data_IF_595555388069
#
_entry.id   IF_595555388069
#
_cell.length_a   1.000
_cell.length_b   1.000
_cell.length_c   1.000
_cell.angle_alpha   90.00
_cell.angle_beta   90.00
_cell.angle_gamma   90.00
#
_symmetry.space_group_name_H-M   'P 1'
#
loop_
_entity.id
_entity.type
_entity.pdbx_description
1 polymer ?
#
# COMPACT_ATOMS: atom_id res chain seq x y z
N UNK A 1 -53.42 13.24 -15.66
CA UNK A 1 -53.11 14.45 -14.67
C UNK A 1 -51.28 13.61 -14.62
N UNK A 2 -50.88 14.33 -14.81
CA UNK A 2 -49.72 14.33 -13.88
C UNK A 2 -49.19 15.28 -13.11
N UNK A 3 -49.43 14.62 -11.62
CA UNK A 3 -49.06 16.14 -10.27
C UNK A 3 -47.41 16.37 -10.48
N UNK A 4 -46.96 17.50 -11.14
CA UNK A 4 -45.98 18.30 -10.67
C UNK A 4 -46.25 18.59 -9.44
N UNK A 5 -45.11 18.32 -8.56
CA UNK A 5 -44.78 19.28 -7.13
C UNK A 5 -43.23 19.74 -7.56
N UNK A 6 -43.55 20.78 -7.96
CA UNK A 6 -42.00 21.66 -7.82
C UNK A 6 -42.19 22.63 -6.16
N UNK A 7 -41.44 22.06 -5.50
CA UNK A 7 -41.19 22.31 -4.00
C UNK A 7 -39.69 23.04 -4.11
N UNK A 8 -39.35 23.98 -3.78
CA UNK A 8 -38.22 24.90 -4.05
C UNK A 8 -37.92 24.76 -2.69
N UNK A 9 -36.73 23.97 -2.02
CA UNK A 9 -36.19 24.15 -0.70
C UNK A 9 -34.40 23.84 -0.95
N UNK A 10 -34.09 24.65 -1.14
CA UNK A 10 -32.25 24.73 -1.54
C UNK A 10 -32.09 24.46 -0.15
N UNK A 11 -32.38 23.63 0.87
CA UNK A 11 -31.41 23.11 2.35
C UNK A 11 -30.72 22.30 1.53
N UNK A 12 -29.18 22.14 2.41
CA UNK A 12 -28.42 21.60 1.74
C UNK A 12 -29.26 19.77 1.68
N UNK A 13 -28.95 19.24 0.50
CA UNK A 13 -29.36 17.82 -0.07
C UNK A 13 -28.29 16.93 1.15
N UNK A 14 -28.40 16.60 2.62
CA UNK A 14 -27.81 15.75 3.32
C UNK A 14 -28.11 14.53 2.49
N UNK A 15 -26.95 14.24 1.55
CA UNK A 15 -27.23 12.83 1.10
C UNK A 15 -27.67 11.79 2.02
N UNK A 16 -28.27 11.26 1.85
CA UNK A 16 -28.95 10.15 2.79
C UNK A 16 -28.07 8.64 2.31
N UNK A 17 -26.92 8.94 2.93
CA UNK A 17 -25.89 8.25 3.23
C UNK A 17 -26.52 6.57 3.89
N UNK A 18 -26.94 5.83 3.25
CA UNK A 18 -27.59 4.28 3.56
C UNK A 18 -26.78 3.51 4.63
N UNK A 19 -27.36 2.92 5.66
CA UNK A 19 -26.28 2.50 6.99
C UNK A 19 -25.76 3.13 7.67
N UNK A 20 -26.04 4.65 8.36
CA UNK A 20 -25.78 5.78 9.22
C UNK A 20 -26.85 6.07 10.36
N UNK A 21 -26.37 5.80 11.32
CA UNK A 21 -27.59 6.31 12.12
C UNK A 21 -27.79 8.03 12.35
N UNK A 22 -28.24 8.81 11.78
CA UNK A 22 -29.33 9.97 12.49
C UNK A 22 -28.99 10.72 13.52
N UNK A 23 -28.21 11.50 13.23
CA UNK A 23 -27.24 12.54 14.10
C UNK A 23 -28.71 13.43 15.27
N UNK A 24 -28.98 14.37 14.47
CA UNK A 24 -30.32 15.17 14.59
C UNK A 24 -31.68 14.13 14.20
N UNK A 25 -32.96 14.14 14.62
CA UNK A 25 -34.25 13.64 13.90
C UNK A 25 -34.31 14.54 12.46
N UNK A 26 -33.88 15.65 12.53
CA UNK A 26 -33.92 17.17 11.09
C UNK A 26 -33.07 16.20 9.68
N UNK A 27 -32.37 15.19 10.15
CA UNK A 27 -31.70 14.68 8.82
C UNK A 27 -32.95 13.02 8.58
N UNK A 28 -33.86 13.01 9.18
CA UNK A 28 -34.78 12.08 8.37
C UNK A 28 -36.09 12.42 7.90
N UNK A 29 -36.15 12.52 6.38
CA UNK A 29 -37.28 13.04 5.54
C UNK A 29 -38.51 12.84 6.59
N UNK A 30 -39.44 13.52 6.47
CA UNK A 30 -40.82 13.77 7.20
C UNK A 30 -41.74 12.70 6.55
N UNK A 31 -41.81 12.38 5.37
CA UNK A 31 -42.65 11.51 4.68
C UNK A 31 -42.44 10.28 5.31
N UNK A 32 -40.90 9.41 5.10
CA UNK A 32 -40.61 8.37 5.90
C UNK A 32 -40.78 8.27 7.77
N UNK A 33 -40.61 9.54 8.49
CA UNK A 33 -41.13 9.52 9.56
C UNK A 33 -42.58 8.97 9.92
N UNK A 34 -43.46 9.81 9.19
CA UNK A 34 -44.84 9.75 9.31
C UNK A 34 -45.38 8.47 8.52
N UNK A 35 -44.44 7.38 7.69
CA UNK A 35 -44.74 6.48 7.28
C UNK A 35 -44.58 5.60 8.45
N UNK A 36 -43.85 5.73 8.60
CA UNK A 36 -43.45 4.73 9.98
C UNK A 36 -44.36 4.68 11.34
N UNK A 37 -44.57 6.01 11.59
CA UNK A 37 -45.37 6.25 12.52
C UNK A 37 -47.05 5.47 12.32
N UNK A 38 -47.39 5.83 11.37
CA UNK A 38 -48.81 5.37 10.73
C UNK A 38 -48.63 3.83 11.21
N UNK A 39 -47.74 3.16 10.65
CA UNK A 39 -47.46 1.56 10.97
C UNK A 39 -47.14 1.64 12.47
N UNK A 40 -47.06 2.03 13.29
CA UNK A 40 -46.65 1.84 14.91
C UNK A 40 -48.09 2.32 15.38
N UNK A 41 -48.69 3.17 14.98
CA UNK A 41 -50.06 3.79 15.21
C UNK A 41 -49.49 5.23 16.48
N UNK A 42 -48.46 5.67 16.22
CA UNK A 42 -47.59 6.81 16.86
C UNK A 42 -48.16 7.94 16.61
N UNK A 43 -48.08 9.34 17.08
CA UNK A 43 -48.03 10.30 16.23
C UNK A 43 -46.51 11.15 16.08
N UNK A 44 -46.09 11.25 14.53
CA UNK A 44 -45.23 11.59 14.30
C UNK A 44 -44.07 12.78 14.84
N UNK A 45 -44.81 13.66 15.70
CA UNK A 45 -44.21 14.43 16.41
C UNK A 45 -43.46 14.19 17.69
N UNK A 46 -44.37 12.55 18.33
CA UNK A 46 -43.42 12.39 19.52
C UNK A 46 -41.78 12.11 18.92
N UNK A 47 -41.50 11.60 18.17
CA UNK A 47 -40.03 11.13 17.40
C UNK A 47 -39.29 12.30 18.17
N UNK A 48 -39.74 13.97 18.19
CA UNK A 48 -39.06 15.38 18.83
C UNK A 48 -38.80 15.33 20.13
N UNK A 49 -39.62 14.38 20.70
CA UNK A 49 -39.26 14.07 22.15
C UNK A 49 -38.32 12.86 22.74
N UNK A 50 -37.54 12.17 21.32
CA UNK A 50 -37.12 11.20 21.55
C UNK A 50 -35.76 11.25 21.82
N UNK A 51 -34.94 10.99 22.48
CA UNK A 51 -33.28 11.51 22.96
C UNK A 51 -32.76 10.85 22.39
N UNK A 52 -31.99 11.04 21.07
CA UNK A 52 -30.88 10.79 20.10
C UNK A 52 -29.58 10.39 20.59
N UNK A 53 -29.43 10.58 22.43
CA UNK A 53 -27.83 10.87 22.57
C UNK A 53 -28.03 10.30 23.91
N UNK A 54 -28.87 9.69 24.85
CA UNK A 54 -29.54 8.74 25.82
C UNK A 54 -28.75 7.31 25.71
N UNK A 55 -28.74 6.75 26.37
CA UNK A 55 -28.01 5.24 27.45
C UNK A 55 -29.00 4.50 26.50
N UNK A 56 -30.38 5.03 26.35
CA UNK A 56 -31.61 4.06 25.60
C UNK A 56 -31.21 3.68 23.89
N UNK A 57 -30.52 5.70 23.28
CA UNK A 57 -30.63 5.32 21.87
C UNK A 57 -29.17 4.54 21.60
N UNK A 58 -28.51 4.08 22.65
CA UNK A 58 -27.31 2.96 22.68
C UNK A 58 -27.74 1.61 22.04
N UNK A 59 -28.28 1.88 23.29
CA UNK A 59 -29.23 -0.13 23.18
C UNK A 59 -29.78 0.05 21.79
N UNK A 60 -30.67 0.52 21.59
CA UNK A 60 -31.56 0.71 20.26
C UNK A 60 -30.76 1.01 18.97
N UNK A 61 -29.60 1.24 18.48
CA UNK A 61 -28.69 1.15 17.70
C UNK A 61 -27.67 -0.18 17.49
N UNK A 62 -27.85 -0.86 18.88
CA UNK A 62 -27.30 -2.58 18.62
C UNK A 62 -28.33 -3.12 18.52
N UNK A 63 -29.65 -2.94 19.12
CA UNK A 63 -30.71 -4.02 18.73
C UNK A 63 -31.14 -3.73 17.29
N UNK A 64 -31.00 -1.96 16.09
CA UNK A 64 -31.08 -2.27 15.10
C UNK A 64 -29.93 -3.30 14.21
N UNK A 65 -28.97 -2.73 14.91
CA UNK A 65 -27.37 -3.49 14.05
C UNK A 65 -28.08 -4.71 14.01
N UNK A 66 -28.38 -5.80 15.17
CA UNK A 66 -28.34 -7.08 15.49
C UNK A 66 -29.40 -7.30 14.45
N UNK A 67 -30.47 -6.34 13.93
CA UNK A 67 -31.66 -7.43 13.27
C UNK A 67 -31.41 -7.09 11.69
N UNK A 68 -30.69 -5.85 11.12
CA UNK A 68 -30.46 -5.97 10.14
C UNK A 68 -28.70 -5.88 9.54
N UNK A 69 -27.97 -6.43 10.73
CA UNK A 69 -27.14 -7.14 9.80
C UNK A 69 -26.06 -6.27 9.96
N UNK A 70 -26.05 -4.90 9.89
CA UNK A 70 -24.90 -3.67 9.75
C UNK A 70 -24.05 -3.92 11.06
N UNK A 71 -23.15 -3.32 11.10
CA UNK A 71 -21.94 -3.06 11.98
C UNK A 71 -21.05 -1.86 11.94
N UNK A 72 -20.88 -1.46 13.07
CA UNK A 72 -19.98 -0.18 13.36
C UNK A 72 -18.35 -0.63 12.55
N UNK A 73 -17.65 0.63 11.78
CA UNK A 73 -16.61 -0.06 11.38
C UNK A 73 -15.15 0.11 12.06
N UNK A 74 -14.86 -1.01 12.03
CA UNK A 74 -13.71 -1.42 13.14
C UNK A 74 -12.46 -0.86 12.06
N UNK A 75 -11.27 -1.31 13.16
CA UNK A 75 -10.00 -0.67 12.46
C UNK A 75 -9.85 -1.65 11.46
N UNK A 76 -10.11 -2.91 11.81
CA UNK A 76 -10.00 -4.05 10.73
C UNK A 76 -10.58 -4.08 9.31
N UNK A 77 -11.72 -3.49 9.97
CA UNK A 77 -12.40 -3.01 8.30
C UNK A 77 -11.72 -2.24 7.88
N UNK A 78 -11.31 -1.12 8.12
CA UNK A 78 -10.72 0.17 7.28
C UNK A 78 -9.18 -0.87 6.70
N UNK A 79 -8.48 -1.63 7.10
CA UNK A 79 -6.89 -2.24 6.70
C UNK A 79 -7.59 -2.86 5.61
N UNK A 80 -9.15 -3.92 6.17
CA UNK A 80 -9.46 -4.78 4.62
C UNK A 80 -10.14 -3.91 2.99
N UNK A 81 -10.79 -2.63 3.77
CA UNK A 81 -11.24 -1.83 2.76
C UNK A 81 -10.23 -1.06 1.94
N UNK A 82 -8.35 -0.71 2.79
CA UNK A 82 -7.41 -0.25 2.13
C UNK A 82 -7.12 -1.33 0.97
N UNK A 83 -6.79 -2.22 1.58
CA UNK A 83 -6.38 -3.42 0.90
C UNK A 83 -6.75 -3.80 -0.54
N UNK A 84 -8.28 -4.05 -0.28
CA UNK A 84 -9.72 -4.31 -1.60
C UNK A 84 -9.69 -2.86 -2.31
N UNK A 85 -9.18 -1.44 -1.85
CA UNK A 85 -9.28 -0.60 -2.63
C UNK A 85 -8.07 -0.55 -3.61
N UNK A 86 -6.73 -1.28 -2.55
CA UNK A 86 -5.29 -0.52 -3.77
C UNK A 86 -5.34 -1.88 -4.74
N UNK A 87 -5.91 -3.29 -4.32
CA UNK A 87 -6.14 -4.38 -5.32
C UNK A 87 -7.29 -4.11 -7.05
N UNK A 88 -8.36 -3.05 -6.51
CA UNK A 88 -8.89 -2.31 -7.01
C UNK A 88 -8.99 -1.44 -8.22
N UNK A 89 -7.46 -0.39 -7.36
CA UNK A 89 -6.93 0.60 -8.18
C UNK A 89 -6.47 -0.08 -9.08
N UNK A 90 -5.34 -1.13 -8.69
CA UNK A 90 -4.21 -1.66 -9.38
C UNK A 90 -4.88 -2.39 -10.10
N UNK A 91 -5.93 -2.90 -10.52
CA UNK A 91 -6.28 -4.11 -11.94
C UNK A 91 -7.25 -3.14 -13.00
N UNK A 92 -7.86 -2.10 -12.36
CA UNK A 92 -8.77 -1.57 -13.25
C UNK A 92 -8.47 0.51 -13.56
N UNK A 93 -7.33 0.85 -13.51
CA UNK A 93 -6.97 2.11 -14.01
C UNK A 93 -7.80 3.05 -14.08
N UNK A 94 -8.32 3.81 -12.56
CA UNK A 94 -9.07 4.65 -12.06
C UNK A 94 -8.72 5.84 -12.29
N UNK A 95 -9.63 6.98 -12.30
CA UNK A 95 -9.46 8.54 -12.48
C UNK A 95 -9.73 8.60 -10.88
N UNK A 96 -9.57 9.38 -9.69
CA UNK A 96 -9.89 9.57 -9.19
C UNK A 96 -10.99 9.78 -8.55
N UNK A 97 -11.68 10.64 -8.95
CA UNK A 97 -12.99 10.34 -8.54
C UNK A 97 -13.76 9.25 -8.51
N UNK A 98 -13.49 8.56 -9.61
CA UNK A 98 -14.14 7.20 -9.80
C UNK A 98 -13.73 6.49 -8.46
N UNK A 99 -12.75 6.51 -7.92
CA UNK A 99 -11.87 6.01 -6.43
C UNK A 99 -12.75 6.06 -5.12
N UNK A 100 -13.09 7.63 -4.82
CA UNK A 100 -14.06 7.60 -4.06
C UNK A 100 -15.10 7.50 -3.72
N UNK A 101 -16.11 7.60 -4.71
CA UNK A 101 -17.33 6.60 -4.53
C UNK A 101 -17.31 4.92 -4.05
N UNK A 102 -16.24 4.36 -4.84
CA UNK A 102 -15.73 2.85 -4.77
C UNK A 102 -16.02 2.58 -2.87
N UNK A 103 -15.21 3.03 -2.02
CA UNK A 103 -15.28 2.62 -0.96
C UNK A 103 -16.58 2.36 -0.54
N UNK A 104 -17.35 3.59 -0.62
CA UNK A 104 -18.56 3.84 -0.40
C UNK A 104 -19.47 2.58 -0.52
N UNK A 105 -19.30 2.12 -1.85
CA UNK A 105 -20.52 1.05 -2.07
C UNK A 105 -20.26 -0.19 -1.55
N UNK A 106 -18.50 -0.46 -1.08
CA UNK A 106 -18.08 -1.58 -0.64
C UNK A 106 -18.53 -1.37 0.84
N UNK A 107 -18.48 -0.57 1.41
CA UNK A 107 -19.05 -0.65 2.62
C UNK A 107 -20.55 -0.62 2.61
N UNK A 108 -21.46 -0.45 1.73
CA UNK A 108 -22.70 -0.95 2.03
C UNK A 108 -22.71 -2.47 1.77
N UNK A 109 -21.82 -2.98 0.41
CA UNK A 109 -22.31 -4.34 -0.03
C UNK A 109 -21.62 -4.64 1.49
N UNK A 110 -20.96 -4.68 2.33
CA UNK A 110 -20.71 -5.45 3.57
C UNK A 110 -21.32 -4.98 4.89
N UNK A 111 -21.87 -4.22 4.54
CA UNK A 111 -23.55 -4.01 5.58
C UNK A 111 -22.30 -2.86 6.69
N UNK A 112 -21.03 -2.69 6.73
CA UNK A 112 -20.76 -1.87 7.34
C UNK A 112 -20.81 -0.16 7.21
N UNK A 113 -20.98 0.25 8.68
CA UNK A 113 -21.53 1.45 8.45
C UNK A 113 -20.83 2.90 7.97
N UNK A 114 -21.40 3.73 6.98
CA UNK A 114 -20.26 4.67 6.29
C UNK A 114 -19.53 5.39 7.33
N UNK A 115 -18.41 5.47 7.71
CA UNK A 115 -17.09 6.51 7.89
C UNK A 115 -17.07 7.51 7.37
N UNK A 116 -16.50 8.06 8.52
CA UNK A 116 -16.53 9.74 7.58
C UNK A 116 -16.06 10.01 7.00
N UNK A 117 -16.05 11.12 5.78
CA UNK A 117 -15.41 11.47 5.01
C UNK A 117 -13.59 11.35 5.15
N UNK A 118 -13.23 12.07 6.25
CA UNK A 118 -12.19 11.92 6.77
C UNK A 118 -11.67 10.53 6.60
N UNK A 119 -12.38 9.90 7.52
CA UNK A 119 -11.86 8.09 7.93
C UNK A 119 -11.71 7.72 5.97
N UNK A 120 -12.76 8.29 5.42
CA UNK A 120 -12.29 7.39 3.54
C UNK A 120 -11.17 8.36 3.32
N UNK A 121 -10.91 9.58 3.39
CA UNK A 121 -9.84 9.76 2.49
C UNK A 121 -8.30 9.63 3.07
N UNK A 122 -8.29 8.97 4.50
CA UNK A 122 -7.45 8.29 5.19
C UNK A 122 -6.91 7.03 4.61
N UNK A 123 -8.22 6.62 4.35
CA UNK A 123 -8.08 4.77 3.72
C UNK A 123 -7.65 4.99 1.95
N UNK A 124 -7.86 6.27 1.36
CA UNK A 124 -7.49 6.24 -0.59
C UNK A 124 -6.16 6.81 -0.19
N UNK A 125 -5.56 7.24 0.18
CA UNK A 125 -4.20 7.72 0.41
C UNK A 125 -3.33 6.37 0.68
N UNK A 126 -3.49 5.69 1.30
CA UNK A 126 -2.27 4.14 1.26
C UNK A 126 -2.72 3.35 0.78
N UNK A 127 -4.16 3.21 -0.06
CA UNK A 127 -4.73 2.01 -0.93
C UNK A 127 -4.02 2.97 -2.44
N UNK A 128 -4.00 3.92 -2.48
CA UNK A 128 -2.94 4.36 -4.06
C UNK A 128 -1.72 4.57 -3.69
N UNK A 129 -1.12 4.66 -2.98
CA UNK A 129 0.50 4.06 -2.14
C UNK A 129 1.09 2.49 -2.54
N UNK A 130 -0.11 1.70 -2.25
CA UNK A 130 -0.18 0.36 -2.00
C UNK A 130 -0.15 0.05 -3.75
N UNK A 131 -1.10 0.58 -4.23
CA UNK A 131 -1.47 0.25 -5.88
C UNK A 131 -0.01 0.35 -6.75
N UNK A 132 0.76 1.58 -6.52
CA UNK A 132 1.47 1.77 -7.06
C UNK A 132 3.09 1.24 -6.73
N UNK A 133 2.83 0.87 -5.14
CA UNK A 133 3.86 -0.19 -4.98
C UNK A 133 4.06 -1.78 -5.47
N UNK A 134 3.16 -1.88 -5.48
CA UNK A 134 2.39 -3.40 -6.40
C UNK A 134 2.88 -3.26 -8.20
N UNK A 135 2.43 -2.31 -8.83
CA UNK A 135 2.90 -1.66 -10.17
C UNK A 135 4.45 -1.76 -10.51
N UNK A 136 5.61 -0.69 -9.36
CA UNK A 136 6.67 -0.99 -9.62
C UNK A 136 7.12 -2.04 -9.55
N UNK A 137 6.75 -3.18 -8.46
CA UNK A 137 6.94 -4.27 -8.33
C UNK A 137 6.62 -5.69 -9.25
N UNK A 138 5.53 -5.36 -9.79
CA UNK A 138 5.39 -5.95 -11.21
C UNK A 138 6.54 -5.69 -12.58
N UNK A 139 6.58 -4.60 -12.33
CA UNK A 139 7.57 -3.94 -13.75
C UNK A 139 9.04 -5.15 -13.29
N UNK A 140 9.56 -4.19 -11.94
CA UNK A 140 10.73 -5.00 -11.51
C UNK A 140 11.17 -6.42 -11.77
N UNK A 141 9.94 -7.26 -11.17
CA UNK A 141 9.89 -8.56 -11.60
C UNK A 141 9.68 -9.07 -13.10
N UNK A 142 9.12 -8.64 -14.12
CA UNK A 142 9.35 -8.63 -15.26
C UNK A 142 10.47 -8.13 -15.71
N UNK A 143 11.30 -7.05 -15.61
CA UNK A 143 12.96 -6.51 -15.63
C UNK A 143 13.40 -7.99 -15.13
N UNK A 144 13.28 -8.14 -13.91
CA UNK A 144 14.43 -8.93 -13.61
C UNK A 144 14.38 -10.31 -14.12
N UNK A 145 13.06 -11.10 -14.49
CA UNK A 145 13.01 -12.55 -15.75
C UNK A 145 13.40 -12.08 -16.95
N UNK A 146 13.22 -10.80 -17.76
CA UNK A 146 14.14 -10.77 -18.89
C UNK A 146 15.47 -11.05 -18.55
N UNK A 147 16.31 -9.48 -17.84
CA UNK A 147 17.44 -10.07 -17.97
C UNK A 147 18.37 -11.22 -17.53
N UNK A 148 17.37 -11.88 -16.43
CA UNK A 148 17.86 -13.49 -16.01
C UNK A 148 17.92 -14.22 -17.03
N UNK A 149 16.81 -14.54 -18.27
CA UNK A 149 16.68 -14.72 -19.76
C UNK A 149 17.91 -14.59 -20.81
N UNK A 150 18.26 -12.71 -20.75
CA UNK A 150 19.19 -12.44 -21.34
C UNK A 150 20.67 -13.35 -21.10
N UNK A 151 20.96 -12.94 -20.04
CA UNK A 151 21.98 -13.64 -18.98
C UNK A 151 22.25 -15.11 -19.39
N UNK A 152 20.60 -15.84 -19.43
CA UNK A 152 21.07 -17.37 -19.63
C UNK A 152 21.60 -17.65 -21.54
N UNK A 153 20.90 -16.48 -22.09
CA UNK A 153 21.27 -16.80 -23.48
C UNK A 153 22.71 -16.19 -23.43
N UNK A 154 23.18 -15.64 -23.01
CA UNK A 154 24.49 -15.11 -22.94
C UNK A 154 25.27 -16.13 -22.61
N UNK A 155 25.13 -16.94 -22.19
CA UNK A 155 25.87 -17.56 -20.98
C UNK A 155 25.94 -18.96 -21.81
N UNK A 156 25.10 -19.25 -23.05
CA UNK A 156 24.66 -20.57 -23.76
C UNK A 156 25.86 -20.12 -25.09
N UNK A 157 25.24 -18.64 -25.66
CA UNK A 157 26.25 -18.11 -26.92
C UNK A 157 27.43 -17.94 -26.92
N UNK A 158 28.07 -17.78 -25.42
CA UNK A 158 29.52 -17.42 -24.76
C UNK A 158 29.76 -18.72 -23.82
N UNK A 159 29.55 -20.02 -24.21
CA UNK A 159 30.59 -20.90 -23.08
C UNK A 159 31.43 -20.26 -22.47
N UNK A 160 31.65 -20.59 -21.63
CA UNK A 160 33.22 -20.12 -20.77
C UNK A 160 34.15 -20.70 -21.17
N UNK A 161 35.24 -20.83 -22.08
CA UNK A 161 36.30 -21.89 -22.45
C UNK A 161 36.50 -22.04 -21.10
N UNK A 162 36.58 -23.68 -20.96
CA UNK A 162 37.50 -24.05 -19.67
C UNK A 162 38.86 -23.50 -19.42
N UNK A 163 39.51 -23.10 -18.38
CA UNK A 163 40.58 -22.07 -18.21
C UNK A 163 41.72 -23.50 -18.44
N UNK A 164 42.33 -23.05 -19.66
CA UNK A 164 43.58 -24.06 -19.86
C UNK A 164 44.19 -24.19 -18.52
N UNK A 165 44.86 -25.06 -18.07
CA UNK A 165 46.01 -25.20 -17.22
C UNK A 165 47.13 -24.54 -17.20
N UNK A 166 47.26 -23.26 -16.15
CA UNK A 166 48.40 -22.86 -16.56
C UNK A 166 49.62 -23.71 -16.90
N UNK A 167 50.50 -23.19 -17.68
CA UNK A 167 52.02 -24.17 -17.84
C UNK A 167 52.70 -24.64 -16.65
N UNK A 168 53.14 -25.34 -16.48
CA UNK A 168 53.93 -25.63 -15.00
C UNK A 168 55.07 -25.04 -14.58
N UNK A 169 55.51 -23.88 -13.99
CA UNK A 169 56.18 -23.61 -13.60
C UNK A 169 57.56 -24.42 -13.96
N UNK A 170 58.26 -24.54 -14.90
CA UNK A 170 59.78 -25.42 -15.11
C UNK A 170 60.79 -24.71 -14.31
N UNK A 171 61.59 -26.08 -13.32
CA UNK A 171 62.79 -25.96 -12.40
C UNK A 171 63.50 -24.50 -12.34
N UNK A 172 63.26 -24.12 -10.82
CA UNK A 172 63.88 -23.28 -10.90
C UNK A 172 65.82 -23.49 -11.76
N UNK A 173 66.47 -22.29 -11.65
CA UNK A 173 67.49 -22.14 -12.25
C UNK A 173 68.60 -22.59 -10.74
N UNK A 174 69.62 -22.99 -10.83
CA UNK A 174 70.93 -23.57 -9.62
C UNK A 174 71.26 -21.91 -9.02
N UNK A 175 71.52 -21.89 -7.98
CA UNK A 175 72.49 -20.56 -7.51
C UNK A 175 73.58 -20.11 -8.34
N UNK A 176 73.80 -18.87 -8.44
CA UNK A 176 75.75 -18.40 -9.14
C UNK A 176 75.89 -18.98 -8.34
N UNK A 177 77.17 -19.67 -8.59
CA UNK A 177 78.61 -19.39 -7.69
C UNK A 177 78.91 -17.62 -8.14
N UNK A 178 79.48 -17.11 -6.58
CA UNK A 178 79.95 -16.25 -6.19
C UNK A 178 81.70 -16.48 -6.94
N UNK A 179 81.86 -15.80 -7.78
CA UNK A 179 83.14 -15.54 -8.65
C UNK A 179 83.97 -14.06 -8.10
N UNK A 180 85.17 -14.93 -6.81
CA UNK A 180 86.12 -13.92 -6.08
C UNK A 180 86.79 -13.32 -7.31
N UNK A 181 87.00 -11.93 -7.14
CA UNK A 181 87.91 -11.60 -8.59
C UNK A 181 89.45 -11.32 -7.83
N UNK A 182 90.32 -12.08 -8.62
CA UNK A 182 91.79 -12.08 -8.06
C UNK A 182 92.67 -11.09 -8.57
N UNK A 183 93.53 -10.04 -8.17
CA UNK A 183 94.46 -9.34 -7.74
C UNK A 183 94.30 -8.01 -9.36
N UNK A 184 95.21 -6.94 -8.63
CA UNK A 184 96.80 -7.02 -9.20
C UNK A 184 97.76 -6.81 -8.14
N UNK A 185 98.60 -7.20 -8.37
CA UNK A 185 100.42 -6.79 -7.47
C UNK A 185 100.64 -5.44 -8.43
N UNK A 186 101.14 -4.60 -7.40
CA UNK A 186 101.87 -3.17 -7.93
C UNK A 186 102.03 -2.77 -6.77
N UNK A 187 103.59 -2.53 -6.43
CA UNK A 187 103.88 -2.10 -5.37
C UNK A 187 104.77 -0.84 -5.23
N UNK A 188 105.07 0.10 -4.24
CA UNK A 188 106.04 0.62 -4.00
C UNK A 188 106.30 1.31 -2.77
N UNK A 189 107.48 0.87 -2.38
CA UNK A 189 109.05 1.85 -1.16
C UNK A 189 107.93 2.82 -0.61
N UNK A 190 109.07 2.18 0.65
CA UNK A 190 109.50 2.47 1.74
C UNK A 190 108.86 3.89 2.26
N UNK A 191 109.18 4.09 3.86
CA UNK A 191 109.87 4.33 4.56
C UNK A 191 109.86 3.56 5.78
N UNK A 192 111.22 3.71 6.64
CA UNK A 192 111.00 3.25 8.38
C UNK A 192 111.16 4.67 8.93
N UNK A 193 110.81 4.62 9.81
CA UNK A 193 111.31 5.24 11.35
C UNK A 193 112.14 4.45 12.15
N UNK A 194 113.13 5.16 13.11
CA UNK A 194 113.66 4.74 13.86
C UNK A 194 113.42 5.49 15.13
N UNK A 195 112.95 4.84 16.25
CA UNK A 195 113.82 4.99 17.47
C UNK A 195 113.30 4.35 18.83
#
# INVERSE_FOLDING_TARGET
MPCTYAGSNGGPEIPVVAGRFPKPWLELPRDAVEHVARQVQVAARELAQYAFTSRTTKRHRTEIRDLTGWHECTGTDLVKLTSWLADEIWHNERRAEAVRAEPLRHLREKRIEPTTADQISTVVRPALHQAEDHAIGEVADWLARAQRCTWRLDTLHHPRQPTRPRPDPGPSPPPALTYMPTAPLTGALRTRPAK
#
